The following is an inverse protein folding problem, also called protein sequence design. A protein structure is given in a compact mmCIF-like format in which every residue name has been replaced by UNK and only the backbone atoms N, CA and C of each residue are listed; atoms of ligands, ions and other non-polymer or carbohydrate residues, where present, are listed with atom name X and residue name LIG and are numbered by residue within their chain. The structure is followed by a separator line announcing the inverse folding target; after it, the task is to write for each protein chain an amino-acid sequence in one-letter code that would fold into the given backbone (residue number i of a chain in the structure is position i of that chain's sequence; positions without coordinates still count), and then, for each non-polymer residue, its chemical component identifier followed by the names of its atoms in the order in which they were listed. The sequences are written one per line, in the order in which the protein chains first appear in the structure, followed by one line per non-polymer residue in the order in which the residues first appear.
data_IF_157743951981
#
_entry.id   IF_157743951981
#
_cell.length_a   1.000
_cell.length_b   1.000
_cell.length_c   1.000
_cell.angle_alpha   90.00
_cell.angle_beta   90.00
_cell.angle_gamma   90.00
#
_symmetry.space_group_name_H-M   'P 1'
#
loop_
_entity.id
_entity.type
_entity.pdbx_description
1 polymer ?
#
# COMPACT_ATOMS: atom_id res chain seq x y z
N UNK A 1 -18.73 -18.59 -17.39
CA UNK A 1 -18.90 -17.57 -16.74
C UNK A 1 -18.15 -18.20 -15.30
N UNK A 2 -17.17 -17.61 -14.73
CA UNK A 2 -16.27 -18.57 -13.87
C UNK A 2 -16.92 -18.33 -12.14
N UNK A 3 -17.83 -18.79 -11.73
CA UNK A 3 -18.05 -18.50 -10.04
C UNK A 3 -16.71 -18.06 -9.84
N UNK A 4 -16.52 -17.74 -8.77
CA UNK A 4 -15.38 -17.35 -7.78
C UNK A 4 -16.00 -17.96 -6.56
N UNK A 5 -14.97 -19.12 -6.51
CA UNK A 5 -15.46 -19.81 -4.58
C UNK A 5 -15.09 -19.45 -3.63
N UNK A 6 -14.73 -18.09 -4.03
CA UNK A 6 -14.16 -17.19 -2.73
C UNK A 6 -15.44 -16.27 -1.90
N UNK A 7 -16.49 -16.36 -2.78
CA UNK A 7 -17.68 -15.34 -1.65
C UNK A 7 -18.34 -16.56 -0.75
N UNK A 8 -18.20 -17.83 -0.47
CA UNK A 8 -19.05 -18.80 0.16
C UNK A 8 -18.25 -18.63 1.48
N UNK A 9 -16.68 -18.54 1.66
CA UNK A 9 -16.18 -18.71 2.71
C UNK A 9 -16.53 -17.66 3.92
N UNK A 10 -15.92 -16.02 2.88
CA UNK A 10 -16.20 -14.62 4.15
C UNK A 10 -18.14 -14.68 4.81
N UNK A 11 -18.83 -14.79 4.32
CA UNK A 11 -20.18 -14.88 4.15
C UNK A 11 -20.63 -15.73 5.46
N UNK A 12 -19.95 -17.37 4.99
CA UNK A 12 -20.37 -17.85 6.34
C UNK A 12 -19.40 -17.69 7.80
N UNK A 13 -18.51 -16.56 7.66
CA UNK A 13 -17.79 -15.99 8.84
C UNK A 13 -18.50 -15.22 9.42
N UNK A 14 -19.28 -14.13 8.68
CA UNK A 14 -20.53 -12.80 8.86
C UNK A 14 -20.97 -13.30 9.74
N UNK A 15 -21.48 -12.10 11.04
CA UNK A 15 -22.69 -12.82 11.49
C UNK A 15 -23.90 -12.21 10.67
N UNK A 16 -25.45 -12.40 11.18
CA UNK A 16 -26.47 -12.72 10.05
C UNK A 16 -26.72 -10.85 9.77
N UNK A 17 -26.64 -10.31 11.05
CA UNK A 17 -26.75 -8.74 10.90
C UNK A 17 -25.68 -8.06 9.65
N UNK A 18 -24.19 -8.50 9.32
CA UNK A 18 -23.61 -8.40 8.79
C UNK A 18 -23.80 -8.18 7.64
N UNK A 19 -24.57 -10.06 7.40
CA UNK A 19 -25.00 -10.75 6.34
C UNK A 19 -26.15 -10.28 5.47
N UNK A 20 -27.23 -9.58 6.33
CA UNK A 20 -27.89 -8.67 6.05
C UNK A 20 -28.08 -7.36 4.72
N UNK A 21 -26.03 -6.66 5.39
CA UNK A 21 -25.60 -5.97 4.57
C UNK A 21 -25.11 -6.01 3.11
N UNK A 22 -25.71 -6.34 2.36
CA UNK A 22 -24.55 -7.06 0.65
C UNK A 22 -23.87 -5.99 0.67
N UNK A 23 -23.51 -4.73 0.12
CA UNK A 23 -22.71 -3.76 0.05
C UNK A 23 -21.20 -4.31 1.04
N UNK A 24 -21.72 -4.22 2.42
CA UNK A 24 -20.76 -4.67 3.40
C UNK A 24 -20.16 -6.01 3.91
N UNK A 25 -20.89 -7.23 3.15
CA UNK A 25 -20.53 -8.65 2.82
C UNK A 25 -19.82 -8.30 0.95
N UNK A 26 -19.97 -8.01 0.20
CA UNK A 26 -19.19 -7.34 -0.59
C UNK A 26 -17.84 -6.71 -0.57
N UNK A 27 -17.80 -5.32 0.38
CA UNK A 27 -16.68 -4.95 0.88
C UNK A 27 -15.92 -5.51 1.70
N UNK A 28 -16.35 -6.49 2.43
CA UNK A 28 -15.17 -7.69 3.24
C UNK A 28 -15.21 -8.39 2.86
N UNK A 29 -15.49 -9.00 1.35
CA UNK A 29 -15.30 -10.29 1.00
C UNK A 29 -14.02 -9.51 -0.15
N UNK A 30 -14.25 -8.19 -0.89
CA UNK A 30 -12.87 -7.44 -1.51
C UNK A 30 -11.55 -7.08 -0.69
N UNK A 31 -11.97 -6.94 0.61
CA UNK A 31 -11.25 -6.53 1.76
C UNK A 31 -10.05 -8.16 1.48
N UNK A 32 -11.22 -8.95 1.73
CA UNK A 32 -10.25 -10.32 2.35
C UNK A 32 -10.19 -11.04 1.07
N UNK A 33 -10.07 -11.13 0.27
CA UNK A 33 -10.19 -11.49 -1.28
C UNK A 33 -9.66 -10.48 -2.31
N UNK A 34 -9.37 -9.56 -2.07
CA UNK A 34 -8.44 -8.54 -3.27
C UNK A 34 -8.22 -8.94 -4.68
N UNK A 35 -8.82 -8.10 -5.66
CA UNK A 35 -7.59 -8.75 -6.94
C UNK A 35 -6.60 -8.74 -6.40
N UNK A 36 -5.75 -7.92 -6.09
CA UNK A 36 -4.22 -7.98 -5.73
C UNK A 36 -4.36 -8.39 -4.42
N UNK A 37 -2.90 -8.56 -3.81
CA UNK A 37 -2.53 -8.82 -2.60
C UNK A 37 -2.17 -7.58 -1.84
N UNK A 38 -2.11 -6.25 -2.90
CA UNK A 38 -1.45 -5.34 -1.67
C UNK A 38 -2.21 -4.84 -1.14
N UNK A 39 -3.85 -5.38 -0.67
CA UNK A 39 -4.35 -4.87 0.56
C UNK A 39 -4.08 -5.23 1.77
N UNK A 40 -3.82 -6.44 1.76
CA UNK A 40 -3.18 -7.28 2.68
C UNK A 40 -2.04 -7.13 3.44
N UNK A 41 -0.65 -6.37 2.16
CA UNK A 41 0.38 -6.01 2.45
C UNK A 41 0.12 -4.85 3.45
N UNK A 42 -0.70 -3.54 3.13
CA UNK A 42 -0.72 -2.15 3.65
C UNK A 42 -1.45 -2.06 4.87
N UNK A 43 -2.40 -3.52 5.00
CA UNK A 43 -3.27 -3.34 6.43
C UNK A 43 -2.16 -4.61 7.44
N UNK A 44 -1.04 -5.34 6.89
CA UNK A 44 -0.38 -6.06 7.62
C UNK A 44 -1.09 -7.43 8.08
N UNK A 45 -1.82 -7.92 6.87
CA UNK A 45 -2.73 -9.03 7.43
C UNK A 45 -1.89 -9.90 6.56
N UNK A 46 -0.53 -10.18 7.10
CA UNK A 46 0.59 -11.44 7.31
C UNK A 46 -0.12 -12.70 6.98
N UNK A 47 -1.23 -13.14 7.90
CA UNK A 47 -1.86 -14.19 7.46
C UNK A 47 -2.58 -14.84 5.85
N UNK A 48 -3.21 -13.35 5.19
CA UNK A 48 -3.92 -13.31 4.21
C UNK A 48 -2.47 -13.08 2.73
N UNK A 49 -1.98 -12.74 3.16
CA UNK A 49 -0.27 -12.55 2.60
C UNK A 49 -0.09 -14.29 2.11
N UNK A 50 0.26 -14.82 3.33
CA UNK A 50 0.45 -15.99 3.30
C UNK A 50 -0.46 -17.23 2.69
N UNK A 51 -1.33 -16.71 2.56
CA UNK A 51 -2.81 -17.57 2.14
C UNK A 51 -3.05 -17.14 0.65
N UNK A 52 -2.57 -16.48 0.06
CA UNK A 52 -3.26 -15.89 -0.80
C UNK A 52 -1.76 -15.19 -1.89
N UNK A 53 -0.96 -15.14 -1.40
CA UNK A 53 0.52 -14.51 -2.45
C UNK A 53 0.76 -15.37 -3.59
N UNK A 54 0.74 -17.16 -3.44
CA UNK A 54 0.95 -17.00 -4.52
C UNK A 54 0.29 -17.28 -5.71
N UNK A 55 -1.61 -16.84 -5.36
CA UNK A 55 -2.22 -17.14 -6.16
C UNK A 55 -3.10 -15.97 -6.37
N UNK A 56 -2.82 -14.56 -6.10
CA UNK A 56 -2.93 -13.29 -6.78
C UNK A 56 -2.24 -12.44 -6.83
N UNK A 57 -2.22 -11.28 -7.88
CA UNK A 57 -1.19 -10.66 -8.07
C UNK A 57 -0.62 -9.73 -7.33
N UNK A 58 0.19 -9.51 -7.04
CA UNK A 58 0.98 -8.54 -6.55
C UNK A 58 1.29 -7.08 -7.53
N UNK A 59 1.39 -5.95 -7.20
CA UNK A 59 1.42 -4.49 -8.15
C UNK A 59 2.54 -3.55 -7.27
N UNK A 60 2.76 -2.69 -8.09
CA UNK A 60 3.39 -1.43 -7.20
C UNK A 60 2.40 -0.94 -6.09
N UNK A 61 0.89 -1.14 -6.17
CA UNK A 61 0.32 -0.61 -5.25
C UNK A 61 0.77 -1.26 -3.73
N UNK A 62 1.16 -1.95 -3.59
CA UNK A 62 1.85 -2.62 -2.41
C UNK A 62 2.76 -1.82 -1.35
N UNK A 63 3.99 -1.36 -2.25
CA UNK A 63 4.69 -0.56 -2.03
C UNK A 63 4.27 1.12 -1.68
N UNK A 64 3.50 1.48 -2.49
CA UNK A 64 2.65 2.83 -2.81
C UNK A 64 1.81 3.17 -1.82
N UNK A 65 1.53 1.93 -1.58
CA UNK A 65 -0.01 2.00 0.15
C UNK A 65 1.24 2.02 1.28
N UNK A 66 2.25 1.41 0.99
CA UNK A 66 3.23 1.25 2.51
C UNK A 66 3.69 2.78 3.04
N UNK A 67 4.11 3.01 1.73
CA UNK A 67 4.72 4.44 1.98
C UNK A 67 3.50 5.23 2.03
N UNK A 68 2.97 5.36 1.70
CA UNK A 68 1.69 6.67 1.93
C UNK A 68 1.05 5.93 3.07
N UNK A 69 1.34 5.11 3.60
CA UNK A 69 1.20 4.74 5.29
C UNK A 69 2.57 5.01 5.95
N UNK A 70 3.67 5.63 5.87
CA UNK A 70 5.08 5.51 6.53
C UNK A 70 5.46 4.24 7.16
N UNK A 71 4.96 2.97 6.04
CA UNK A 71 5.82 1.14 6.72
C UNK A 71 6.79 1.23 6.19
N UNK A 72 8.30 1.82 6.37
CA UNK A 72 9.15 1.67 6.01
C UNK A 72 9.93 0.10 6.16
N UNK A 73 8.94 -0.24 6.96
CA UNK A 73 9.64 -1.75 7.66
C UNK A 73 8.96 -2.67 6.49
N UNK A 74 7.57 -2.45 5.85
CA UNK A 74 6.87 -3.19 5.36
C UNK A 74 7.58 -2.90 3.81
N UNK A 75 7.84 -1.84 3.16
CA UNK A 75 8.83 -1.13 1.94
C UNK A 75 9.96 -2.12 2.01
N UNK A 76 10.71 -2.10 3.14
CA UNK A 76 12.15 -2.60 2.93
C UNK A 76 11.72 -4.59 2.81
N UNK A 77 10.64 -4.61 3.53
CA UNK A 77 10.44 -6.14 3.16
C UNK A 77 10.05 -6.50 1.69
N UNK A 78 9.34 -5.52 1.09
CA UNK A 78 8.83 -5.80 -0.10
C UNK A 78 9.87 -5.16 -1.60
N UNK A 79 11.08 -4.71 -1.04
CA UNK A 79 12.05 -4.83 -1.88
C UNK A 79 13.31 -6.12 -2.03
N UNK A 80 13.09 -6.30 -0.90
CA UNK A 80 14.24 -7.62 -0.47
C UNK A 80 13.54 -8.97 -1.38
N UNK A 81 12.10 -9.37 -1.35
CA UNK A 81 11.75 -10.09 -1.59
C UNK A 81 10.65 -9.82 -2.79
N UNK A 82 10.32 -8.71 -3.28
CA UNK A 82 9.69 -8.70 -4.80
C UNK A 82 10.38 -7.55 -5.70
N UNK A 83 9.45 -8.02 -6.77
CA UNK A 83 10.28 -7.36 -7.90
C UNK A 83 9.32 -6.26 -8.73
N UNK A 84 8.19 -6.08 -7.92
CA UNK A 84 7.13 -5.28 -8.28
C UNK A 84 7.59 -3.64 -8.15
N UNK A 85 8.39 -3.07 -7.46
CA UNK A 85 9.00 -1.94 -7.13
C UNK A 85 7.79 -0.91 -6.30
N UNK A 86 7.54 0.28 -6.86
CA UNK A 86 7.32 1.71 -6.99
C UNK A 86 6.73 2.16 -7.66
N UNK A 87 5.48 2.67 -7.61
CA UNK A 87 5.27 3.59 -8.59
C UNK A 87 6.03 5.44 -7.85
N UNK A 88 5.69 6.53 -8.75
CA UNK A 88 6.06 7.76 -8.50
C UNK A 88 4.83 8.41 -7.38
N UNK A 89 3.47 7.63 -7.26
CA UNK A 89 3.01 7.78 -6.04
C UNK A 89 3.40 7.12 -4.55
N UNK A 90 4.58 6.43 -4.41
CA UNK A 90 4.71 6.65 -3.38
C UNK A 90 5.94 7.63 -2.73
N UNK A 91 6.51 8.26 -3.50
CA UNK A 91 7.31 9.68 -2.74
C UNK A 91 6.42 10.50 -2.69
N UNK A 92 5.18 10.68 -3.39
CA UNK A 92 4.50 11.76 -3.29
C UNK A 92 3.56 11.68 -2.10
N UNK A 93 3.23 10.17 -1.76
CA UNK A 93 2.16 9.77 -0.90
C UNK A 93 3.15 10.07 0.51
N UNK A 94 4.16 9.83 0.61
CA UNK A 94 4.95 9.96 1.80
C UNK A 94 5.55 11.29 1.77
N UNK A 95 5.42 12.29 1.08
CA UNK A 95 6.11 13.46 0.91
C UNK A 95 4.73 14.36 1.69
N UNK A 96 3.43 13.93 1.34
CA UNK A 96 2.17 14.64 1.47
C UNK A 96 2.05 14.48 2.72
N UNK A 97 2.13 12.99 3.60
CA UNK A 97 1.75 12.93 4.94
C UNK A 97 3.04 13.11 5.78
N UNK A 98 4.34 13.79 5.51
CA UNK A 98 5.34 14.11 6.09
C UNK A 98 6.58 12.82 6.69
N UNK A 99 6.78 11.54 6.02
CA UNK A 99 7.19 10.70 6.36
C UNK A 99 8.93 10.64 6.07
N UNK A 100 9.44 11.33 6.69
CA UNK A 100 10.83 11.68 6.17
C UNK A 100 11.47 10.58 5.66
N UNK A 101 11.30 9.67 6.77
CA UNK A 101 12.64 8.18 6.64
C UNK A 101 12.12 7.46 5.04
N UNK A 102 10.59 7.29 4.71
CA UNK A 102 10.39 6.64 3.71
C UNK A 102 10.74 7.48 2.57
N UNK A 103 10.62 9.05 2.68
CA UNK A 103 11.29 9.85 1.47
C UNK A 103 12.35 9.71 1.15
N UNK A 104 13.27 9.63 2.39
CA UNK A 104 14.69 9.33 1.84
C UNK A 104 15.19 7.98 1.66
N UNK A 105 14.40 6.64 1.75
CA UNK A 105 15.37 5.69 1.96
C UNK A 105 14.45 5.58 -0.12
N UNK A 106 13.07 6.33 -0.42
CA UNK A 106 12.50 6.38 -2.08
C UNK A 106 13.71 6.41 -2.50
N UNK A 107 13.96 8.14 -2.10
CA UNK A 107 15.17 9.03 -2.92
C UNK A 107 16.31 8.56 -3.46
N UNK A 108 17.15 7.68 -2.22
CA UNK A 108 18.11 6.72 -2.32
C UNK A 108 18.32 5.59 -2.98
N UNK A 109 16.96 4.50 -3.18
CA UNK A 109 17.26 3.33 -3.92
C UNK A 109 16.31 3.51 -5.14
N UNK A 110 15.25 4.73 -5.24
CA UNK A 110 14.32 4.82 -6.06
C UNK A 110 14.42 6.01 -6.61
N UNK A 111 15.55 7.15 -7.29
CA UNK A 111 15.57 8.18 -7.59
C UNK A 111 14.94 8.56 -8.94
N UNK A 112 14.32 7.39 -9.62
CA UNK A 112 13.77 7.75 -10.58
C UNK A 112 12.12 8.40 -10.73
N UNK A 113 12.09 7.18 -9.50
CA UNK A 113 10.41 7.51 -8.90
C UNK A 113 10.08 8.70 -7.96
N UNK A 114 11.27 8.71 -7.08
CA UNK A 114 10.82 10.09 -6.49
C UNK A 114 11.26 11.63 -6.86
N UNK A 115 10.00 12.36 -7.66
CA UNK A 115 10.37 13.37 -8.40
C UNK A 115 10.84 14.63 -7.38
N UNK A 116 11.80 15.14 -6.79
CA UNK A 116 11.82 15.72 -5.58
C UNK A 116 11.51 17.12 -5.91
N UNK A 117 10.89 17.63 -6.40
CA UNK A 117 10.65 18.86 -7.03
C UNK A 117 9.09 19.36 -6.88
N UNK A 118 7.87 17.79 -7.02
CA UNK A 118 6.87 17.62 -6.86
C UNK A 118 7.01 17.35 -5.33
N UNK A 119 7.38 16.69 -4.70
CA UNK A 119 7.60 16.01 -3.34
C UNK A 119 7.92 17.33 -2.70
N UNK A 120 8.63 17.84 -3.10
CA UNK A 120 8.63 19.53 -2.29
C UNK A 120 7.36 19.87 -2.03
N UNK A 121 6.72 20.29 -3.13
CA UNK A 121 5.65 21.28 -3.04
C UNK A 121 4.73 20.67 -2.85
N UNK A 122 4.26 19.06 -3.00
CA UNK A 122 3.54 18.88 -1.56
C UNK A 122 3.99 18.60 0.10
N UNK A 123 4.63 18.24 0.28
CA UNK A 123 5.28 18.42 1.36
C UNK A 123 5.24 20.10 2.08
N UNK A 124 5.69 20.71 1.12
CA UNK A 124 5.66 22.53 1.45
C UNK A 124 3.99 22.41 1.73
N UNK A 125 2.90 22.61 0.72
CA UNK A 125 1.42 22.91 1.03
C UNK A 125 1.10 22.02 2.78
N UNK A 126 1.72 21.21 2.85
CA UNK A 126 0.94 20.19 4.41
C UNK A 126 1.81 20.54 5.09
N UNK A 127 2.90 21.70 5.25
CA UNK A 127 3.76 21.91 6.38
C UNK A 127 5.12 20.74 6.93
N UNK A 128 5.14 20.12 5.93
CA UNK A 128 5.76 19.07 6.04
C UNK A 128 7.46 19.39 6.07
N UNK A 129 7.68 20.42 6.86
CA UNK A 129 9.28 21.12 6.72
C UNK A 129 10.52 20.24 6.89
N UNK A 130 10.59 19.07 7.50
CA UNK A 130 11.66 18.02 7.38
C UNK A 130 11.71 17.79 6.18
N UNK A 131 11.28 17.08 5.19
CA UNK A 131 10.90 16.55 4.15
C UNK A 131 11.43 17.90 2.97
N UNK A 132 10.28 19.04 3.20
CA UNK A 132 11.25 19.79 2.19
C UNK A 132 12.84 20.33 2.39
N UNK A 133 13.04 20.66 3.60
CA UNK A 133 14.91 20.47 4.24
C UNK A 133 15.42 19.71 3.87
N UNK A 134 14.85 18.63 3.56
CA UNK A 134 15.57 16.64 2.72
C UNK A 134 15.90 17.31 1.46
N UNK A 135 14.83 17.23 0.90
CA UNK A 135 14.58 17.40 -0.66
C UNK A 135 15.42 18.10 -0.90
N UNK A 136 15.71 19.75 -0.60
CA UNK A 136 16.30 20.76 -0.80
C UNK A 136 17.53 20.56 -0.90
N UNK A 137 18.14 20.19 -0.27
CA UNK A 137 19.83 19.49 0.65
C UNK A 137 20.53 18.29 -0.30
N UNK A 138 20.00 17.57 -1.10
CA UNK A 138 19.95 16.24 -1.61
C UNK A 138 19.87 16.38 -3.14
#
# INVERSE_FOLDING_TARGET
MYEPKSLLNVSRVLSPEVQALPHIVESVSDFLMPATIDSAVFNDLTRVVKAHGDSRAWTVAAMDGAAARGRLDIMQWLHDTRSEGCSTEACMAAATNGYLEVVKWLHELYPDFCRPVEAMTVAAENDHAPVVRFLRTS
#
